data_IF_884474195959
#
_entry.id   IF_884474195959
#
_cell.length_a   1.000
_cell.length_b   1.000
_cell.length_c   1.000
_cell.angle_alpha   90.00
_cell.angle_beta   90.00
_cell.angle_gamma   90.00
#
_symmetry.space_group_name_H-M   'P 1'
#
loop_
_entity.id
_entity.type
_entity.pdbx_description
1 polymer ?
#
# COMPACT_ATOMS: atom_id res chain seq x y z
N UNK A 1 3.08 11.91 3.83
CA UNK A 1 2.57 10.40 3.48
C UNK A 1 1.49 11.39 2.01
N UNK A 2 0.87 12.36 2.48
CA UNK A 2 -0.38 12.86 1.35
C UNK A 2 0.64 13.47 0.74
N UNK A 3 1.26 14.75 0.49
CA UNK A 3 1.94 15.64 0.07
C UNK A 3 3.64 15.00 -1.33
N UNK A 4 3.65 13.49 -0.29
CA UNK A 4 4.71 12.66 -1.34
C UNK A 4 3.33 12.30 -2.52
N UNK A 5 2.84 11.58 -2.04
CA UNK A 5 1.23 11.20 -2.90
C UNK A 5 1.07 12.08 -4.13
N UNK A 6 1.10 13.25 -3.79
CA UNK A 6 0.56 14.75 -4.52
C UNK A 6 1.52 14.39 -5.66
N UNK A 7 2.83 14.63 -5.08
CA UNK A 7 3.75 14.55 -5.76
C UNK A 7 4.22 13.90 -6.73
N UNK A 8 4.32 12.46 -6.45
CA UNK A 8 4.27 11.51 -7.29
C UNK A 8 3.28 11.41 -8.49
N UNK A 9 1.70 11.82 -8.23
CA UNK A 9 1.10 12.33 -9.06
C UNK A 9 1.78 12.42 -11.14
N UNK A 10 2.59 13.19 -10.83
CA UNK A 10 3.05 14.19 -11.83
C UNK A 10 2.55 15.66 -12.48
N UNK A 11 2.03 16.14 -11.44
CA UNK A 11 1.44 17.24 -11.59
C UNK A 11 2.68 18.85 -11.45
N UNK A 12 3.92 18.20 -10.99
CA UNK A 12 4.63 18.90 -10.85
C UNK A 12 6.16 18.64 -11.20
N UNK A 13 6.15 18.20 -12.80
CA UNK A 13 7.03 18.11 -13.33
C UNK A 13 7.59 16.85 -12.89
N UNK A 14 8.65 16.36 -13.71
CA UNK A 14 9.48 14.91 -14.10
C UNK A 14 10.47 14.92 -13.01
N UNK A 15 11.55 15.92 -12.91
CA UNK A 15 11.92 15.71 -11.66
C UNK A 15 11.80 15.89 -10.36
N UNK A 16 10.59 16.50 -9.88
CA UNK A 16 10.31 16.72 -8.56
C UNK A 16 9.13 15.20 -8.52
N UNK A 17 8.55 14.88 -9.39
CA UNK A 17 8.34 13.60 -9.51
C UNK A 17 9.07 12.38 -8.97
N UNK A 18 10.42 12.13 -10.06
CA UNK A 18 11.65 11.42 -9.50
C UNK A 18 12.08 11.53 -7.69
N UNK A 19 12.29 13.25 -6.97
CA UNK A 19 12.63 13.32 -5.80
C UNK A 19 11.08 12.58 -4.99
N UNK A 20 10.10 12.70 -5.52
CA UNK A 20 9.11 12.47 -4.74
C UNK A 20 8.65 11.14 -4.67
N UNK A 21 9.28 9.90 -5.67
CA UNK A 21 9.18 8.71 -5.63
C UNK A 21 10.33 7.88 -5.14
N UNK A 22 11.19 8.91 -4.96
CA UNK A 22 12.66 8.11 -4.16
C UNK A 22 12.54 8.38 -2.76
N UNK A 23 11.70 9.61 -2.13
CA UNK A 23 11.28 9.85 -0.83
C UNK A 23 10.36 9.12 -0.07
N UNK A 24 9.20 8.51 -1.46
CA UNK A 24 8.27 7.41 -0.98
C UNK A 24 8.92 6.22 -0.85
N UNK A 25 9.97 5.57 -1.50
CA UNK A 25 11.25 4.40 -1.50
C UNK A 25 11.68 4.21 -0.02
N UNK A 26 12.07 5.76 0.00
CA UNK A 26 12.96 5.48 1.43
C UNK A 26 12.03 5.76 2.59
N UNK A 27 10.44 5.80 2.63
CA UNK A 27 9.67 5.86 3.91
C UNK A 27 9.44 4.08 3.58
N UNK A 28 9.41 3.31 2.70
CA UNK A 28 8.69 2.07 2.44
C UNK A 28 9.60 1.05 3.04
N UNK A 29 11.35 1.55 2.68
CA UNK A 29 12.80 0.81 3.46
C UNK A 29 12.71 0.69 4.91
N UNK A 30 11.76 1.73 5.47
CA UNK A 30 11.89 1.30 7.13
C UNK A 30 10.93 0.27 7.58
N UNK A 31 11.72 -0.40 8.55
CA UNK A 31 11.24 -1.69 8.80
C UNK A 31 9.31 -1.80 9.44
N UNK A 32 8.99 -0.75 10.00
CA UNK A 32 7.80 -0.72 10.29
C UNK A 32 6.41 0.13 9.56
N UNK A 33 7.32 0.89 8.06
CA UNK A 33 6.47 1.92 7.83
C UNK A 33 5.36 1.25 7.50
N UNK A 34 5.15 0.37 6.76
CA UNK A 34 4.30 -0.49 5.19
C UNK A 34 3.16 -0.90 6.60
N UNK A 35 3.29 -1.44 7.84
CA UNK A 35 2.85 -1.80 8.32
C UNK A 35 2.12 -0.63 9.53
N UNK A 36 2.64 0.52 10.11
CA UNK A 36 2.06 1.89 10.21
C UNK A 36 1.05 2.50 9.51
N UNK A 37 1.51 2.40 8.10
CA UNK A 37 0.77 3.01 7.08
C UNK A 37 -0.89 2.53 6.86
N UNK A 38 -0.86 1.37 6.91
CA UNK A 38 -1.85 0.48 6.42
C UNK A 38 -2.97 0.91 8.12
N UNK A 39 -2.15 0.85 9.10
CA UNK A 39 -2.73 0.83 10.47
C UNK A 39 -3.37 2.38 10.55
N UNK A 40 -2.98 3.78 9.61
CA UNK A 40 -3.15 4.81 10.32
C UNK A 40 -4.22 5.15 9.32
N UNK A 41 -3.95 4.71 8.09
CA UNK A 41 -4.58 5.11 6.66
C UNK A 41 -5.89 4.35 6.50
N UNK A 42 -5.81 2.91 6.28
CA UNK A 42 -6.57 1.59 5.59
C UNK A 42 -7.02 1.07 6.07
N UNK A 43 -7.18 0.78 7.83
CA UNK A 43 -8.28 0.16 8.30
C UNK A 43 -9.69 0.31 8.50
N UNK A 44 -9.64 1.74 8.38
CA UNK A 44 -11.01 2.93 8.06
C UNK A 44 -12.01 2.47 6.67
N UNK A 45 -13.09 1.93 6.57
CA UNK A 45 -13.30 1.61 5.31
C UNK A 45 -13.83 3.28 5.10
N UNK A 46 -14.16 3.83 5.50
CA UNK A 46 -14.40 5.51 4.96
C UNK A 46 -13.25 6.43 4.41
N UNK A 47 -11.88 5.87 4.76
CA UNK A 47 -11.08 6.62 4.93
C UNK A 47 -10.34 5.94 3.03
N UNK A 48 -9.25 6.70 2.88
CA UNK A 48 -8.45 6.32 1.58
C UNK A 48 -7.65 5.28 1.56
N UNK A 49 -7.66 4.19 0.60
CA UNK A 49 -6.74 3.12 0.77
C UNK A 49 -5.61 3.59 -0.30
N UNK A 50 -4.19 4.26 1.09
CA UNK A 50 -3.46 4.72 1.17
C UNK A 50 -1.85 3.34 0.29
N UNK A 51 -2.48 2.11 1.22
CA UNK A 51 -1.74 1.25 0.29
C UNK A 51 -1.89 1.30 -1.19
N UNK A 52 -2.93 1.15 -2.04
CA UNK A 52 -3.44 0.60 -3.38
C UNK A 52 -2.83 1.71 -3.84
N UNK A 53 -2.70 3.23 -3.68
CA UNK A 53 -2.45 4.52 -3.93
C UNK A 53 -0.96 4.67 -4.50
N UNK A 54 0.08 3.74 -2.96
CA UNK A 54 1.37 3.95 -3.44
C UNK A 54 1.76 2.79 -4.13
N UNK A 55 1.34 1.22 -4.48
CA UNK A 55 1.68 0.20 -4.66
C UNK A 55 1.30 0.56 -6.57
N UNK A 56 0.15 1.07 -6.99
CA UNK A 56 -0.12 1.76 -8.06
C UNK A 56 0.94 2.62 -8.42
N UNK A 57 1.67 3.76 -7.75
CA UNK A 57 2.14 4.19 -8.38
C UNK A 57 3.71 3.93 -8.37
N UNK A 58 3.88 2.80 -7.41
CA UNK A 58 5.43 2.17 -7.53
C UNK A 58 5.62 1.07 -8.84
N UNK A 59 4.23 0.79 -9.31
CA UNK A 59 4.02 0.01 -10.33
C UNK A 59 4.32 0.96 -11.25
N UNK A 60 3.91 2.25 -11.66
CA UNK A 60 3.77 2.43 -12.69
C UNK A 60 4.87 3.27 -12.92
N UNK A 61 5.61 3.62 -11.92
CA UNK A 61 7.09 4.10 -12.00
C UNK A 61 8.57 3.04 -12.31
N UNK A 62 7.84 1.45 -11.91
CA UNK A 62 8.90 0.43 -12.19
C UNK A 62 8.58 0.00 -13.72
N UNK A 63 7.67 -0.30 -13.89
CA UNK A 63 7.09 -0.73 -15.54
C UNK A 63 7.75 0.37 -16.83
N UNK A 64 8.52 0.23 -17.64
CA UNK A 64 9.18 1.20 -18.29
C UNK A 64 7.82 1.11 -19.46
N UNK A 65 6.97 2.35 -19.77
CA UNK A 65 6.12 2.60 -20.74
C UNK A 65 6.50 2.38 -22.73
N UNK A 66 8.38 1.87 -22.79
CA UNK A 66 8.54 1.75 -23.83
C UNK A 66 9.87 1.16 -23.71
N UNK A 67 9.96 0.39 -24.98
CA UNK A 67 11.52 -0.62 -24.45
C UNK A 67 12.72 0.28 -24.23
N UNK A 68 13.43 -0.79 -23.50
CA UNK A 68 15.20 -0.10 -23.28
C UNK A 68 15.63 -0.52 -21.88
N UNK A 69 16.25 -0.19 -21.43
CA UNK A 69 17.22 -0.81 -20.12
C UNK A 69 16.23 -0.01 -19.17
N UNK A 70 16.11 -0.44 -17.59
CA UNK A 70 15.75 0.09 -16.51
C UNK A 70 16.97 1.12 -16.26
N UNK A 71 15.96 2.16 -15.59
CA UNK A 71 16.30 3.37 -15.25
C UNK A 71 16.44 3.19 -13.60
N UNK A 72 17.29 3.78 -12.94
CA UNK A 72 18.04 3.88 -11.89
C UNK A 72 16.56 3.50 -10.94
N UNK A 73 15.73 4.80 -11.13
CA UNK A 73 14.39 5.21 -10.66
C UNK A 73 13.46 3.93 -11.16
N UNK A 74 13.14 3.40 -11.63
CA UNK A 74 12.26 2.45 -12.10
C UNK A 74 13.16 1.10 -11.25
N UNK A 75 14.20 0.85 -11.61
CA UNK A 75 14.65 -0.47 -10.16
C UNK A 75 14.68 -0.19 -9.08
N UNK A 76 14.49 1.00 -8.55
CA UNK A 76 14.56 1.37 -6.98
C UNK A 76 13.36 1.51 -6.98
N UNK A 77 11.88 1.81 -7.21
CA UNK A 77 10.17 1.65 -7.69
C UNK A 77 10.11 0.41 -7.42
N UNK A 78 10.88 -0.68 -8.18
CA UNK A 78 10.92 -2.56 -8.13
C UNK A 78 11.18 -2.89 -7.07
N UNK A 79 12.37 -1.98 -6.34
CA UNK A 79 13.06 -2.68 -5.48
C UNK A 79 11.74 -2.21 -3.77
N UNK A 80 11.49 -1.28 -4.33
CA UNK A 80 10.15 -0.53 -3.01
C UNK A 80 9.07 -1.31 -2.96
N UNK A 81 8.52 -2.18 -4.30
CA UNK A 81 7.38 -2.99 -4.18
C UNK A 81 7.75 -4.24 -3.35
N UNK A 82 9.07 -4.62 -3.76
CA UNK A 82 9.46 -6.20 -3.03
C UNK A 82 9.69 -5.84 -1.78
N UNK A 83 10.08 -4.67 -1.44
CA UNK A 83 10.07 -4.13 0.01
C UNK A 83 8.82 -4.08 0.94
N UNK A 84 7.95 -3.74 0.10
CA UNK A 84 6.44 -3.65 0.47
C UNK A 84 6.09 -4.94 1.18
N UNK A 85 6.16 -5.73 -0.38
CA UNK A 85 5.63 -7.14 0.17
C UNK A 85 6.30 -7.98 0.65
N UNK A 86 7.63 -8.08 1.30
CA UNK A 86 8.64 -8.71 2.13
C UNK A 86 8.18 -8.06 3.53
N UNK A 87 8.39 -6.72 3.65
CA UNK A 87 7.78 -6.16 4.94
C UNK A 87 6.43 -6.93 5.81
N UNK A 88 5.22 -7.06 4.63
CA UNK A 88 4.01 -7.71 4.53
C UNK A 88 4.71 -9.30 5.28
N UNK A 89 5.15 -9.80 4.35
CA UNK A 89 4.80 -11.29 4.41
C UNK A 89 5.76 -11.52 5.34
N UNK A 90 7.05 -11.07 6.35
CA UNK A 90 7.62 -10.87 7.47
C UNK A 90 6.88 -10.46 8.79
N UNK A 91 6.16 -9.78 8.93
CA UNK A 91 4.70 -9.31 9.48
C UNK A 91 3.84 -10.57 9.63
N UNK A 92 3.53 -11.33 8.96
CA UNK A 92 2.19 -11.83 9.23
C UNK A 92 2.68 -13.34 10.08
N UNK A 93 1.88 -13.38 10.73
CA UNK A 93 2.10 -13.95 12.07
C UNK A 93 1.06 -15.35 12.12
N UNK A 94 1.63 -15.97 10.79
CA UNK A 94 0.85 -17.26 10.38
C UNK A 94 0.35 -18.27 11.15
N UNK A 95 1.12 -18.29 12.08
CA UNK A 95 0.92 -19.41 13.08
C UNK A 95 0.28 -19.14 14.70
N UNK A 96 0.22 -17.79 14.34
CA UNK A 96 -1.15 -16.82 15.68
C UNK A 96 -2.62 -16.51 14.78
N UNK A 97 -2.67 -16.88 13.32
CA UNK A 97 -3.95 -16.83 12.47
C UNK A 97 -4.90 -17.32 13.88
N UNK A 98 -5.99 -16.66 14.25
CA UNK A 98 -6.88 -17.33 14.68
C UNK A 98 -7.25 -18.41 13.90
N UNK A 99 -8.31 -19.53 14.34
CA UNK A 99 -8.46 -20.40 13.40
C UNK A 99 -10.15 -19.61 12.40
N UNK A 100 -9.98 -20.42 11.42
CA UNK A 100 -11.66 -19.51 10.96
C UNK A 100 -12.56 -19.78 11.82
N UNK A 101 -12.65 -20.69 12.98
CA UNK A 101 -14.29 -21.06 13.76
C UNK A 101 -14.01 -19.78 14.49
N UNK A 102 -13.13 -18.71 14.62
CA UNK A 102 -12.62 -17.67 15.80
C UNK A 102 -13.48 -16.61 15.48
N UNK A 103 -13.70 -16.55 13.63
CA UNK A 103 -14.38 -14.69 13.38
C UNK A 103 -15.71 -15.60 12.80
N UNK A 104 -16.15 -17.07 13.38
CA UNK A 104 -17.45 -17.28 13.31
C UNK A 104 -18.61 -16.44 13.73
N UNK A 105 -18.86 -15.26 13.53
CA UNK A 105 -20.16 -14.38 13.94
C UNK A 105 -21.60 -15.31 14.19
N UNK A 106 -21.91 -15.68 14.79
CA UNK A 106 -23.63 -15.87 14.96
C UNK A 106 -24.39 -15.03 14.77
N UNK A 107 -24.65 -15.31 13.03
CA UNK A 107 -25.49 -14.10 12.37
C UNK A 107 -27.15 -14.05 12.91
N UNK A 108 -27.38 -15.58 13.82
CA UNK A 108 -28.56 -15.99 13.99
C UNK A 108 -29.79 -14.58 14.48
N UNK A 109 -29.11 -14.01 14.91
CA UNK A 109 -29.63 -12.57 15.91
C UNK A 109 -30.01 -11.59 14.74
N UNK A 110 -28.69 -11.68 14.10
CA UNK A 110 -28.71 -10.17 12.64
C UNK A 110 -29.70 -10.28 11.93
N UNK A 111 -30.69 -9.30 12.02
CA UNK A 111 -31.85 -9.11 11.66
C UNK A 111 -31.26 -7.90 10.64
N UNK A 112 -31.70 -7.57 9.38
CA UNK A 112 -31.04 -6.40 8.06
C UNK A 112 -32.30 -5.43 8.56
N UNK A 113 -32.08 -4.41 8.60
CA UNK A 113 -32.45 -3.05 8.92
C UNK A 113 -33.95 -3.07 8.47
N UNK A 114 -34.42 -3.13 6.72
CA UNK A 114 -35.25 -2.95 6.11
C UNK A 114 -35.92 -4.63 6.02
N UNK A 115 -36.32 -5.16 6.96
CA UNK A 115 -37.57 -6.48 7.72
C UNK A 115 -37.62 -6.13 9.18
N UNK A 116 -37.37 -4.91 9.69
CA UNK A 116 -38.12 -4.21 10.46
C UNK A 116 -39.02 -3.69 9.94
N UNK A 117 -40.47 -4.02 10.61
CA UNK A 117 -41.52 -3.49 9.67
C UNK A 117 -42.64 -3.13 10.77
#
# INVERSE_FOLDING_TARGET
>A
MFVLLRMCGGANGPQLQEVAVEGLISFIRQPTFVIEMYVNYDCDPLLRNVFEEVGKLLCKAAFPAAPGPMTPVQLQAFEGLVSMITTIADNVEVDKAPDHDAYAVDVSEFRLFWTER
#
